data_IF_043921909468
#
_entry.id   IF_043921909468
#
_cell.length_a   1.000
_cell.length_b   1.000
_cell.length_c   1.000
_cell.angle_alpha   90.00
_cell.angle_beta   90.00
_cell.angle_gamma   90.00
#
_symmetry.space_group_name_H-M   'P 1'
#
loop_
_entity.id
_entity.type
_entity.pdbx_description
1 polymer ?
#
# COMPACT_ATOMS: atom_id res chain seq x y z
N UNK A 1 -1.96 -9.99 6.21
CA UNK A 1 -2.93 -8.43 5.91
C UNK A 1 -2.08 -7.54 6.40
N UNK A 2 -2.23 -6.81 6.30
CA UNK A 2 -1.98 -4.99 6.42
C UNK A 2 -2.62 -3.96 6.89
N UNK A 3 -2.83 -3.98 8.39
CA UNK A 3 -3.54 -3.19 9.17
C UNK A 3 -2.48 -2.19 9.62
N UNK A 4 -3.06 -1.06 9.69
CA UNK A 4 -2.49 0.23 10.50
C UNK A 4 -3.58 0.22 11.58
N UNK A 5 -2.99 0.40 13.06
CA UNK A 5 -3.90 0.61 14.35
C UNK A 5 -3.47 2.29 14.52
N UNK A 6 -4.74 2.76 13.94
CA UNK A 6 -4.48 4.12 14.73
C UNK A 6 -5.32 3.59 16.29
N UNK A 7 -4.39 3.93 16.80
CA UNK A 7 -4.28 3.23 18.25
C UNK A 7 -3.94 4.59 18.89
N UNK A 8 -5.24 5.66 19.33
CA UNK A 8 -5.15 6.77 19.89
C UNK A 8 -4.70 6.23 21.50
N UNK A 9 -4.26 5.02 21.91
CA UNK A 9 -3.31 4.82 22.94
C UNK A 9 -2.24 4.74 23.24
N UNK A 10 -1.71 5.05 22.36
CA UNK A 10 0.29 4.90 22.65
C UNK A 10 0.74 6.18 22.30
N UNK A 11 1.43 6.80 23.22
CA UNK A 11 2.06 7.59 23.24
C UNK A 11 1.35 9.11 23.73
N UNK A 12 1.88 10.25 24.43
CA UNK A 12 1.43 11.57 25.58
C UNK A 12 0.27 12.16 24.34
N UNK A 13 0.52 12.39 23.22
CA UNK A 13 -1.00 12.77 22.28
C UNK A 13 -1.87 12.09 21.89
N UNK A 14 -1.61 10.34 22.01
CA UNK A 14 -2.93 9.40 21.86
C UNK A 14 -3.93 9.83 23.38
N UNK A 15 -3.67 9.82 24.65
CA UNK A 15 -4.12 9.98 25.31
C UNK A 15 -5.31 11.42 25.28
N UNK A 16 -4.56 12.33 24.90
CA UNK A 16 -5.42 13.52 25.30
C UNK A 16 -6.24 13.38 24.07
N UNK A 17 -5.95 12.98 22.78
CA UNK A 17 -7.38 12.01 21.93
C UNK A 17 -7.89 11.40 22.22
N UNK A 18 -7.90 9.84 23.20
CA UNK A 18 -8.81 9.60 23.63
C UNK A 18 -9.79 9.81 24.27
N UNK A 19 -9.18 10.62 25.82
CA UNK A 19 -9.92 11.85 26.74
C UNK A 19 -11.19 12.43 25.74
N UNK A 20 -10.31 13.05 24.47
CA UNK A 20 -11.26 14.30 23.48
C UNK A 20 -12.52 13.81 23.35
N UNK A 21 -11.88 11.97 22.73
CA UNK A 21 -13.20 11.25 21.88
C UNK A 21 -14.11 10.88 22.78
N UNK A 22 -13.68 10.17 23.95
CA UNK A 22 -14.68 10.11 25.09
C UNK A 22 -15.34 11.13 25.50
N UNK A 23 -15.20 12.11 25.73
CA UNK A 23 -15.94 12.88 25.94
C UNK A 23 -17.03 13.91 24.37
N UNK A 24 -16.77 13.51 23.71
CA UNK A 24 -17.83 13.61 22.93
C UNK A 24 -19.02 12.41 22.98
N UNK A 25 -20.35 12.90 22.64
CA UNK A 25 -21.12 12.68 22.28
C UNK A 25 -21.89 11.41 21.40
N UNK A 26 -21.12 11.55 20.54
CA UNK A 26 -20.93 11.12 19.04
C UNK A 26 -20.33 10.87 18.86
N UNK A 27 -18.65 10.18 19.61
CA UNK A 27 -17.80 9.40 19.31
C UNK A 27 -17.72 8.98 17.60
N UNK A 28 -18.98 8.07 17.72
CA UNK A 28 -18.81 7.52 16.46
C UNK A 28 -18.53 7.97 14.70
N UNK A 29 -19.32 8.99 15.06
CA UNK A 29 -19.37 9.84 14.03
C UNK A 29 -17.86 10.72 13.55
N UNK A 30 -17.50 11.36 14.75
CA UNK A 30 -15.77 11.88 14.13
C UNK A 30 -14.76 10.46 13.94
N UNK A 31 -14.74 9.57 14.23
CA UNK A 31 -14.29 8.37 13.99
C UNK A 31 -14.59 7.94 12.57
N UNK A 32 -15.97 8.31 12.40
CA UNK A 32 -16.27 7.49 10.58
C UNK A 32 -15.12 8.80 9.93
N UNK A 33 -15.72 10.15 10.26
CA UNK A 33 -14.98 11.28 9.55
C UNK A 33 -13.40 10.79 9.23
N UNK A 34 -12.83 10.83 10.57
CA UNK A 34 -11.43 10.36 10.36
C UNK A 34 -11.23 9.24 9.22
N UNK A 35 -11.48 8.23 9.67
CA UNK A 35 -11.33 6.87 8.78
C UNK A 35 -11.54 7.53 7.70
N UNK A 36 -12.46 8.42 7.13
CA UNK A 36 -12.91 8.75 5.89
C UNK A 36 -11.85 9.46 4.67
N UNK A 37 -11.66 10.04 6.10
CA UNK A 37 -10.08 11.31 5.48
C UNK A 37 -8.93 10.91 5.68
N UNK A 38 -8.35 9.68 6.16
CA UNK A 38 -7.58 8.61 6.03
C UNK A 38 -7.22 7.49 5.26
N UNK A 39 -8.43 7.33 4.80
CA UNK A 39 -8.43 6.00 3.69
C UNK A 39 -7.89 7.16 2.76
N UNK A 40 -8.50 7.95 2.56
CA UNK A 40 -8.52 8.97 1.00
C UNK A 40 -7.22 9.62 1.23
N UNK A 41 -6.49 9.89 2.19
CA UNK A 41 -4.61 10.45 2.33
C UNK A 41 -3.81 9.06 1.87
N UNK A 42 -4.62 7.90 1.96
CA UNK A 42 -3.98 7.01 2.17
C UNK A 42 -3.95 6.35 1.01
N UNK A 43 -4.93 7.18 0.30
CA UNK A 43 -5.23 6.27 -1.20
C UNK A 43 -4.52 7.50 -1.81
N UNK A 44 -4.35 8.54 -1.78
CA UNK A 44 -3.61 9.61 -2.73
C UNK A 44 -2.17 9.24 -2.55
N UNK A 45 -1.64 9.20 -1.46
CA UNK A 45 -0.22 8.85 -1.36
C UNK A 45 -0.14 7.47 -2.51
N UNK A 46 -0.85 6.45 -3.21
CA UNK A 46 -0.92 6.11 -4.18
C UNK A 46 -0.24 6.48 -5.69
N UNK A 47 -1.07 7.93 -5.70
CA UNK A 47 -1.10 9.27 -6.98
C UNK A 47 0.44 9.94 -6.96
N UNK A 48 0.55 10.38 -6.16
CA UNK A 48 1.58 11.14 -5.12
C UNK A 48 2.80 10.45 -4.96
N UNK A 49 2.49 9.32 -5.38
CA UNK A 49 4.26 7.64 -4.73
C UNK A 49 4.85 8.23 -3.55
N UNK A 50 3.98 8.82 -2.22
CA UNK A 50 4.77 8.78 -1.43
C UNK A 50 3.39 8.68 -0.34
N UNK A 51 3.91 9.06 1.13
CA UNK A 51 3.00 9.17 2.32
C UNK A 51 3.90 9.81 3.24
N UNK A 52 3.21 11.19 3.75
CA UNK A 52 3.80 12.38 4.81
C UNK A 52 5.38 12.37 3.93
N UNK A 53 6.57 12.50 4.80
CA UNK A 53 8.06 12.68 4.86
C UNK A 53 8.39 11.57 3.83
N UNK A 54 8.06 10.26 3.65
CA UNK A 54 8.21 9.28 2.78
C UNK A 54 8.06 9.14 1.45
N UNK A 55 8.96 9.33 0.36
CA UNK A 55 8.44 9.11 -0.90
C UNK A 55 9.15 7.65 -1.40
N UNK A 56 8.37 7.26 -1.71
CA UNK A 56 8.57 5.69 -2.52
C UNK A 56 9.34 5.11 -3.78
N UNK A 57 10.14 4.52 -3.51
CA UNK A 57 10.98 4.31 -4.93
C UNK A 57 10.49 4.08 -5.67
N UNK A 58 10.95 3.79 -7.03
CA UNK A 58 10.46 3.49 -8.34
C UNK A 58 11.00 1.85 -8.30
N UNK A 59 10.10 1.37 -9.22
CA UNK A 59 10.36 -0.23 -9.48
C UNK A 59 11.96 -0.55 -9.96
N UNK A 60 12.25 -1.28 -9.84
CA UNK A 60 13.72 -1.92 -9.96
C UNK A 60 13.66 -1.99 -11.42
N UNK A 61 14.81 -1.63 -12.09
CA UNK A 61 14.75 -1.99 -14.06
C UNK A 61 16.27 -2.93 -13.96
N UNK A 62 15.65 -4.40 -14.82
CA UNK A 62 14.60 -4.55 -15.47
C UNK A 62 13.41 -5.16 -14.03
N UNK A 63 12.55 -5.32 -14.72
CA UNK A 63 11.63 -5.40 -13.37
C UNK A 63 11.42 -7.26 -13.63
N UNK A 64 12.28 -7.67 -12.82
CA UNK A 64 11.99 -9.56 -12.63
C UNK A 64 10.97 -9.87 -12.83
N UNK A 65 9.88 -9.87 -11.64
CA UNK A 65 8.93 -10.29 -11.78
C UNK A 65 7.78 -9.86 -12.65
N UNK A 66 7.83 -9.20 -13.32
CA UNK A 66 6.73 -8.97 -14.52
C UNK A 66 7.80 -9.23 -16.11
N UNK A 67 8.54 -9.75 -16.04
CA UNK A 67 9.22 -10.24 -16.93
C UNK A 67 9.13 -11.46 -16.91
N UNK A 68 9.02 -12.52 -16.07
CA UNK A 68 8.98 -13.54 -15.31
C UNK A 68 7.67 -13.98 -15.67
N UNK A 69 6.24 -13.38 -15.15
CA UNK A 69 5.38 -13.60 -15.37
C UNK A 69 5.01 -13.34 -17.22
N UNK A 70 5.53 -12.79 -18.24
CA UNK A 70 5.04 -12.26 -19.03
C UNK A 70 5.51 -13.62 -20.22
N UNK A 71 6.99 -14.01 -20.13
CA UNK A 71 7.51 -14.98 -21.09
C UNK A 71 6.57 -15.97 -20.15
N UNK A 72 6.42 -16.03 -19.30
CA UNK A 72 5.80 -17.38 -18.94
C UNK A 72 4.44 -17.82 -19.15
N UNK A 73 3.44 -16.87 -19.85
CA UNK A 73 2.59 -16.84 -20.11
C UNK A 73 2.55 -16.60 -21.58
N UNK A 74 3.75 -17.17 -22.08
CA UNK A 74 4.24 -17.32 -23.36
C UNK A 74 4.21 -15.66 -24.60
N UNK A 75 4.00 -14.39 -23.46
CA UNK A 75 3.94 -13.21 -23.99
C UNK A 75 5.30 -12.80 -24.64
N UNK A 76 5.29 -11.63 -25.43
CA UNK A 76 6.54 -10.48 -25.78
C UNK A 76 6.47 -9.51 -24.51
N UNK A 77 8.10 -9.48 -24.28
CA UNK A 77 8.55 -8.76 -22.50
C UNK A 77 8.09 -7.39 -23.49
N UNK A 78 7.51 -6.78 -22.80
CA UNK A 78 7.26 -5.18 -23.74
C UNK A 78 8.28 -3.82 -22.77
N UNK A 79 8.42 -2.74 -23.49
CA UNK A 79 9.31 -1.53 -22.79
C UNK A 79 9.28 -1.05 -21.99
N UNK A 80 8.24 -1.22 -21.24
CA UNK A 80 8.01 -0.86 -19.96
C UNK A 80 8.84 -1.86 -18.73
N UNK A 81 9.47 -2.63 -18.96
CA UNK A 81 9.98 -3.35 -18.09
C UNK A 81 11.09 -3.43 -17.76
N UNK A 82 11.55 -2.75 -18.97
CA UNK A 82 13.53 -1.71 -18.90
C UNK A 82 12.98 -0.20 -18.49
N UNK A 83 12.49 0.46 -18.03
CA UNK A 83 11.83 1.59 -17.83
C UNK A 83 11.77 1.77 -16.23
N UNK A 84 12.67 2.77 -15.65
CA UNK A 84 11.88 3.39 -14.44
C UNK A 84 10.55 3.81 -14.30
N UNK A 85 9.47 3.06 -13.57
CA UNK A 85 8.67 3.84 -13.25
C UNK A 85 8.21 3.70 -12.11
N UNK A 86 6.88 4.20 -11.82
CA UNK A 86 6.33 4.34 -10.58
C UNK A 86 6.11 3.16 -9.54
N UNK A 87 6.37 3.05 -8.41
CA UNK A 87 6.31 2.17 -7.67
C UNK A 87 5.02 0.97 -7.64
N UNK A 88 3.78 1.45 -7.30
CA UNK A 88 2.25 1.27 -7.14
C UNK A 88 1.56 1.79 -8.35
N UNK A 89 2.04 1.92 -9.57
CA UNK A 89 0.90 2.56 -10.58
C UNK A 89 -0.20 1.51 -10.45
N UNK A 90 -0.93 2.10 -9.87
CA UNK A 90 -2.98 1.54 -9.78
C UNK A 90 -3.01 0.08 -10.57
N UNK A 91 -3.02 -1.13 -9.16
CA UNK A 91 -3.46 -2.30 -9.50
C UNK A 91 -4.82 -2.39 -9.56
N UNK A 92 -5.65 -1.46 -9.85
CA UNK A 92 -7.27 -1.85 -9.87
C UNK A 92 -7.56 -2.18 -8.38
N UNK A 93 -6.68 -2.35 -7.72
CA UNK A 93 -6.96 -3.69 -6.85
C UNK A 93 -6.49 -3.25 -5.06
N UNK A 94 -5.60 -3.07 -4.91
CA UNK A 94 -4.56 -2.55 -3.73
C UNK A 94 -5.21 -1.15 -3.31
N UNK A 95 -5.47 -0.33 -4.16
CA UNK A 95 -5.60 0.99 -4.12
C UNK A 95 -6.70 1.40 -3.30
N UNK A 96 -7.93 0.49 -4.24
CA UNK A 96 -9.18 1.05 -3.31
C UNK A 96 -9.61 -0.35 -2.25
N UNK A 97 -9.11 -1.21 -1.91
CA UNK A 97 -8.88 -2.04 -1.20
C UNK A 97 -8.85 -1.66 -0.01
N UNK A 98 -8.21 -0.62 -0.19
CA UNK A 98 -8.31 0.30 1.71
C UNK A 98 -9.31 0.79 2.17
N UNK A 99 -9.55 0.37 3.05
CA UNK A 99 -10.88 0.76 4.06
C UNK A 99 -10.73 0.74 5.71
N UNK A 100 -11.69 1.37 6.58
CA UNK A 100 -11.53 1.03 8.05
C UNK A 100 -13.07 0.46 8.96
N UNK A 101 -12.29 -0.35 9.93
CA UNK A 101 -13.36 -0.77 10.78
C UNK A 101 -13.44 0.67 12.11
N UNK A 102 -14.36 0.53 12.68
CA UNK A 102 -14.31 1.51 13.82
C UNK A 102 -14.07 -0.13 15.41
N UNK A 103 -13.85 -0.03 15.99
CA UNK A 103 -13.87 -1.15 17.09
C UNK A 103 -13.78 -0.05 18.37
N UNK A 104 -15.65 -0.18 18.77
CA UNK A 104 -15.82 0.19 20.39
C UNK A 104 -15.71 1.78 20.03
N UNK A 105 -15.95 2.68 20.90
CA UNK A 105 -16.09 3.96 20.65
C UNK A 105 -14.52 4.72 20.73
N UNK A 106 -13.78 4.03 20.63
CA UNK A 106 -12.11 5.38 20.43
C UNK A 106 -11.25 4.04 19.62
N UNK A 107 -11.85 3.24 18.75
CA UNK A 107 -10.26 2.56 17.82
C UNK A 107 -11.02 2.50 16.54
N UNK A 108 -10.18 3.55 15.70
CA UNK A 108 -10.14 3.17 14.39
C UNK A 108 -8.88 2.38 13.63
N UNK A 109 -9.44 1.05 13.33
CA UNK A 109 -8.48 0.32 12.47
C UNK A 109 -8.80 0.69 11.03
N UNK A 110 -7.30 0.77 10.03
CA UNK A 110 -7.31 1.11 8.72
C UNK A 110 -6.34 -0.04 8.15
N UNK A 111 -6.94 -0.47 7.12
CA UNK A 111 -6.10 -1.41 6.12
C UNK A 111 -6.38 -2.20 4.90
N UNK A 112 -6.00 -3.40 4.47
CA UNK A 112 -6.29 -3.79 3.12
C UNK A 112 -6.42 -5.23 3.49
N UNK A 113 -7.55 -6.23 2.81
CA UNK A 113 -7.09 -7.36 3.27
C UNK A 113 -6.29 -8.29 2.43
N UNK A 114 -5.89 -7.41 1.30
CA UNK A 114 -4.90 -8.14 0.68
C UNK A 114 -3.18 -8.39 1.03
N UNK A 115 -3.10 -9.63 0.86
CA UNK A 115 -1.64 -10.31 1.14
C UNK A 115 -0.41 -8.98 0.49
N UNK A 116 -0.87 -9.11 -0.45
CA UNK A 116 0.18 -8.03 -1.58
C UNK A 116 0.37 -6.38 -0.41
N UNK A 117 -0.75 -5.83 -0.15
CA UNK A 117 -0.15 -4.85 0.43
C UNK A 117 0.42 -5.05 1.37
N UNK A 118 0.93 -6.26 2.35
CA UNK A 118 1.39 -6.34 3.30
C UNK A 118 2.92 -6.40 2.55
N UNK A 119 3.17 -7.03 1.85
CA UNK A 119 4.27 -7.54 1.11
C UNK A 119 5.26 -5.65 0.78
N UNK A 120 4.25 -4.91 0.62
CA UNK A 120 4.77 -3.50 0.29
C UNK A 120 4.53 -2.34 1.23
N UNK A 121 4.25 -2.60 1.63
CA UNK A 121 3.96 -2.12 3.60
C UNK A 121 5.49 -2.31 3.90
N UNK A 122 5.81 -3.18 3.88
CA UNK A 122 6.64 -3.71 5.03
C UNK A 122 8.57 -4.11 4.38
N UNK A 123 8.15 -4.01 3.21
CA UNK A 123 9.32 -4.83 1.83
C UNK A 123 9.37 -6.05 2.12
N UNK A 124 8.21 -7.06 2.33
CA UNK A 124 8.51 -8.58 2.86
C UNK A 124 9.27 -9.23 1.86
N UNK A 125 10.13 -9.92 1.84
CA UNK A 125 10.67 -10.56 0.86
C UNK A 125 9.84 -12.18 0.69
N UNK A 126 9.39 -12.33 -0.74
CA UNK A 126 8.61 -13.54 -1.38
C UNK A 126 9.05 -13.97 -2.35
N UNK A 127 8.92 -15.37 -2.91
CA UNK A 127 9.50 -16.19 -3.80
C UNK A 127 8.19 -16.67 -4.46
N UNK A 128 8.73 -15.95 -6.33
CA UNK A 128 7.79 -16.50 -7.28
C UNK A 128 8.49 -17.67 -8.23
N UNK A 129 7.05 -18.50 -8.60
CA UNK A 129 7.95 -19.83 -9.03
C UNK A 129 8.06 -19.11 -10.72
N UNK A 130 9.35 -19.80 -11.26
CA UNK A 130 9.65 -19.51 -12.47
C UNK A 130 9.48 -20.31 -13.55
N UNK A 131 8.35 -20.22 -14.23
CA UNK A 131 8.60 -21.08 -15.80
C UNK A 131 9.35 -21.42 -16.67
N UNK A 132 10.11 -20.33 -16.77
CA UNK A 132 11.03 -19.74 -17.97
C UNK A 132 12.31 -20.90 -17.86
N UNK A 133 12.77 -21.59 -16.98
CA UNK A 133 13.34 -22.99 -17.42
C UNK A 133 12.75 -24.13 -17.88
N UNK A 134 11.99 -24.35 -17.32
CA UNK A 134 11.03 -25.36 -17.94
C UNK A 134 10.32 -24.80 -19.38
N UNK A 135 10.29 -24.30 -19.64
CA UNK A 135 9.55 -23.39 -20.61
C UNK A 135 11.08 -23.94 -22.23
N UNK A 136 11.85 -23.40 -21.55
CA UNK A 136 13.58 -23.69 -22.23
C UNK A 136 13.78 -24.72 -22.24
N UNK A 137 13.81 -25.77 -21.71
CA UNK A 137 13.84 -27.05 -21.82
C UNK A 137 13.06 -27.82 -22.74
N UNK A 138 11.92 -26.98 -23.11
CA UNK A 138 10.36 -27.66 -23.57
C UNK A 138 10.99 -27.21 -25.40
N UNK A 139 12.00 -26.48 -25.37
CA UNK A 139 12.19 -25.95 -26.48
C UNK A 139 11.20 -24.49 -27.36
N UNK A 140 10.66 -23.91 -26.00
CA UNK A 140 9.96 -22.62 -26.94
C UNK A 140 10.38 -21.65 -27.09
N UNK A 141 10.67 -21.61 -28.53
CA UNK A 141 11.20 -20.94 -29.29
C UNK A 141 11.05 -19.23 -28.87
N UNK A 142 9.70 -18.70 -28.60
CA UNK A 142 9.06 -17.83 -28.16
C UNK A 142 9.92 -17.41 -26.85
N UNK A 143 10.40 -18.34 -25.94
CA UNK A 143 10.72 -17.99 -23.85
C UNK A 143 12.50 -17.55 -24.74
N UNK A 144 12.93 -18.63 -25.50
CA UNK A 144 14.29 -18.38 -25.68
C UNK A 144 14.76 -17.40 -26.50
N UNK A 145 13.71 -16.81 -27.50
CA UNK A 145 13.90 -15.35 -28.04
C UNK A 145 14.08 -14.27 -27.23
N UNK A 146 12.92 -14.23 -26.07
CA UNK A 146 12.77 -13.32 -25.60
C UNK A 146 13.91 -13.24 -24.34
N UNK A 147 14.35 -14.52 -23.93
CA UNK A 147 15.60 -14.52 -23.34
C UNK A 147 16.67 -14.32 -23.95
N UNK A 148 16.98 -14.24 -25.22
CA UNK A 148 18.25 -13.92 -25.68
C UNK A 148 18.57 -12.52 -26.09
N UNK A 149 16.70 -12.46 -26.07
CA UNK A 149 17.34 -10.50 -25.75
C UNK A 149 17.36 -9.61 -24.63
N UNK A 150 16.74 -10.18 -23.55
CA UNK A 150 16.85 -9.94 -22.33
C UNK A 150 18.61 -10.41 -21.80
N UNK A 151 19.25 -11.23 -22.33
CA UNK A 151 20.80 -11.68 -22.25
C UNK A 151 21.41 -10.03 -22.99
N UNK A 152 20.93 -9.63 -24.23
CA UNK A 152 22.24 -8.84 -24.99
C UNK A 152 22.21 -7.07 -23.61
N UNK A 153 21.04 -7.03 -22.92
CA UNK A 153 20.76 -5.91 -22.02
C UNK A 153 21.17 -5.96 -20.82
N UNK A 154 20.44 -7.41 -20.27
CA UNK A 154 20.55 -7.69 -19.05
C UNK A 154 21.34 -8.83 -18.70
N UNK A 155 22.36 -9.60 -18.58
CA UNK A 155 23.01 -10.78 -18.40
C UNK A 155 23.35 -11.19 -17.46
N UNK A 156 22.66 -10.78 -16.11
CA UNK A 156 22.31 -11.38 -15.21
C UNK A 156 21.26 -11.66 -14.27
N UNK A 157 20.45 -10.88 -15.36
CA UNK A 157 18.62 -11.27 -14.98
C UNK A 157 18.42 -12.26 -15.63
N UNK A 158 18.85 -12.34 -16.99
CA UNK A 158 18.32 -13.36 -18.04
C UNK A 158 18.89 -14.57 -17.63
N UNK A 159 20.16 -15.07 -16.63
CA UNK A 159 20.68 -15.80 -16.28
C UNK A 159 20.33 -15.93 -15.29
N UNK A 160 19.61 -15.21 -13.88
CA UNK A 160 18.89 -15.65 -13.32
C UNK A 160 17.33 -16.32 -13.75
N UNK A 161 17.03 -15.97 -14.85
CA UNK A 161 15.27 -16.22 -14.84
C UNK A 161 15.57 -17.42 -15.66
N UNK A 162 16.52 -17.70 -16.50
CA UNK A 162 16.44 -19.40 -17.29
C UNK A 162 17.23 -20.32 -16.76
N UNK A 163 17.95 -19.93 -15.27
CA UNK A 163 18.29 -21.04 -14.21
C UNK A 163 17.43 -21.65 -13.02
N UNK A 164 17.10 -20.26 -12.59
CA UNK A 164 16.00 -20.69 -11.41
C UNK A 164 14.69 -21.51 -10.95
N UNK A 165 14.46 -22.22 -10.33
CA UNK A 165 13.06 -22.74 -10.80
C UNK A 165 12.30 -21.97 -9.86
N UNK A 166 12.74 -20.96 -8.61
CA UNK A 166 11.82 -20.27 -7.95
C UNK A 166 12.61 -19.02 -7.45
N UNK A 167 12.60 -17.37 -7.85
CA UNK A 167 12.94 -16.25 -7.52
C UNK A 167 12.75 -15.58 -6.24
N UNK A 168 13.37 -15.36 -5.21
CA UNK A 168 13.24 -14.73 -4.40
C UNK A 168 13.46 -13.26 -4.58
N UNK A 169 12.13 -11.90 -4.28
CA UNK A 169 12.09 -11.01 -4.55
C UNK A 169 12.16 -10.39 -3.05
N UNK A 170 12.95 -9.24 -2.87
CA UNK A 170 12.74 -8.61 -2.31
C UNK A 170 12.54 -7.06 -2.37
N UNK A 171 11.06 -6.48 -2.31
CA UNK A 171 10.52 -5.89 -2.90
C UNK A 171 10.99 -4.19 -1.86
N UNK A 172 11.55 -3.21 -2.36
CA UNK A 172 11.62 -2.15 -1.48
C UNK A 172 10.39 -1.61 -1.00
N UNK A 173 10.24 -1.00 0.61
CA UNK A 173 9.21 -0.59 1.34
C UNK A 173 8.62 0.48 0.69
N UNK A 174 7.20 0.62 0.77
CA UNK A 174 6.64 1.58 0.21
C UNK A 174 5.21 1.55 1.43
N UNK A 175 5.46 2.35 2.44
CA UNK A 175 4.62 2.17 3.49
C UNK A 175 3.43 2.98 3.42
N UNK A 176 2.06 2.61 2.98
CA UNK A 176 1.17 3.82 2.65
C UNK A 176 -0.08 4.00 3.96
N UNK A 177 0.27 2.93 5.03
CA UNK A 177 -0.52 2.50 6.13
C UNK A 177 0.27 3.15 7.41
N UNK A 178 0.88 4.63 7.30
CA UNK A 178 1.64 5.26 7.93
C UNK A 178 0.74 6.64 8.71
N UNK A 179 0.27 6.86 9.78
CA UNK A 179 -0.17 7.74 10.46
C UNK A 179 1.09 9.03 10.75
N UNK A 180 0.99 10.48 9.78
CA UNK A 180 1.63 11.65 9.94
C UNK A 180 1.21 12.31 10.32
N UNK A 181 2.41 13.39 10.59
CA UNK A 181 1.59 14.55 11.68
C UNK A 181 0.64 15.44 11.42
N UNK A 182 0.45 15.34 9.85
CA UNK A 182 -0.50 15.97 9.10
C UNK A 182 -1.93 15.46 9.81
N UNK A 183 -1.83 14.07 9.78
CA UNK A 183 -3.24 13.36 10.41
C UNK A 183 -3.45 13.54 11.83
N UNK A 184 -2.23 14.00 12.54
CA UNK A 184 -3.07 14.14 13.91
C UNK A 184 -3.42 15.52 14.09
N UNK A 185 -2.90 16.49 13.02
CA UNK A 185 -3.68 17.97 12.83
C UNK A 185 -5.11 17.77 12.67
N UNK A 186 -5.34 16.79 11.60
CA UNK A 186 -6.37 16.84 10.89
C UNK A 186 -6.97 15.95 11.82
N UNK A 187 -6.71 14.95 12.93
CA UNK A 187 -7.76 14.40 13.97
C UNK A 187 -7.98 15.57 15.13
N UNK A 188 -7.50 16.29 15.29
CA UNK A 188 -7.72 17.41 15.99
C UNK A 188 -8.47 18.71 15.71
N UNK A 189 -8.72 18.72 14.08
CA UNK A 189 -9.82 19.51 13.72
C UNK A 189 -11.17 19.00 13.58
N UNK A 190 -11.09 17.29 12.80
CA UNK A 190 -12.56 16.75 13.29
C UNK A 190 -13.44 16.67 15.14
N UNK A 191 -12.04 16.58 15.59
CA UNK A 191 -12.82 16.36 16.80
C UNK A 191 -13.19 17.77 17.75
N UNK A 192 -12.58 18.91 17.22
CA UNK A 192 -12.86 20.07 17.44
C UNK A 192 -14.32 20.42 16.74
N UNK A 193 -14.58 19.95 15.95
CA UNK A 193 -15.76 20.47 15.12
C UNK A 193 -17.08 19.54 15.40
N UNK A 194 -17.01 18.24 15.63
CA UNK A 194 -17.55 17.47 16.25
C UNK A 194 -18.22 18.30 17.75
N UNK A 195 -17.42 18.62 18.41
CA UNK A 195 -17.33 19.11 19.95
C UNK A 195 -17.99 20.51 19.84
N UNK A 196 -17.71 21.04 19.26
CA UNK A 196 -18.63 22.53 18.68
C UNK A 196 -20.33 22.53 18.18
N UNK A 197 -20.57 21.27 17.83
CA UNK A 197 -21.73 20.78 16.69
C UNK A 197 -22.04 20.24 17.55
N UNK A 198 -22.05 19.27 19.13
CA UNK A 198 -23.01 18.97 19.50
C UNK A 198 -23.22 20.28 20.96
N UNK A 199 -22.59 21.27 21.13
CA UNK A 199 -22.68 22.01 21.95
C UNK A 199 -23.57 23.28 21.20
N UNK A 200 -23.62 23.41 19.68
CA UNK A 200 -24.68 24.47 19.46
C UNK A 200 -26.17 23.33 19.13
N UNK A 201 -25.99 22.14 18.93
CA UNK A 201 -27.16 21.48 18.74
C UNK A 201 -27.79 20.83 20.21
N UNK A 202 -27.20 21.41 21.49
CA UNK A 202 -27.62 21.49 22.66
C UNK A 202 -28.13 22.46 23.10
N UNK A 203 -27.72 23.97 22.13
CA UNK A 203 -28.32 25.27 22.72
C UNK A 203 -29.30 25.21 22.15
N UNK A 204 -29.48 25.09 20.40
CA UNK A 204 -30.95 24.71 20.01
C UNK A 204 -32.08 24.11 20.49
N UNK A 205 -31.99 23.27 21.00
CA UNK A 205 -32.66 22.19 21.48
C UNK A 205 -33.15 22.29 22.54
N UNK A 206 -32.34 23.08 23.42
CA UNK A 206 -32.45 23.55 25.23
C UNK A 206 -33.16 24.88 25.18
N UNK A 207 -33.40 25.62 24.12
CA UNK A 207 -34.53 26.74 24.17
C UNK A 207 -35.76 26.67 23.30
#
# INVERSE_FOLDING_TARGET
MAIMRVNFDTKAFGSVLNGVIKALKNPQQALEQIGWEMVQRTQRGFDTQGRGPVQWPSKSVPNIPGIARRVSEGKTILPRYYEERPALIDSVTLKPSINFIIRGDTQLLIGTPLEYGQIHQDGIAHTIKNKIPELLKQGNKKAAREMAKLKKKYPRAAALLSSAEEIRIKPKRRPFLITTREDFLMFVEVLNMNFVNSAINEAQNGA
#
